data_IF_381502236967
#
_entry.id   IF_381502236967
#
_cell.length_a   1.000
_cell.length_b   1.000
_cell.length_c   1.000
_cell.angle_alpha   90.00
_cell.angle_beta   90.00
_cell.angle_gamma   90.00
#
_symmetry.space_group_name_H-M   'P 1'
#
loop_
_entity.id
_entity.type
_entity.pdbx_description
1 polymer ?
#
# COMPACT_ATOMS: atom_id res chain seq x y z
N UNK A 1 -11.85 23.25 0.11
CA UNK A 1 -9.89 23.07 0.41
C UNK A 1 -9.33 24.28 -0.67
N UNK A 2 -9.62 24.96 -0.47
CA UNK A 2 -9.08 25.89 -1.28
C UNK A 2 -7.56 26.81 -0.98
N UNK A 3 -7.05 26.32 -0.10
CA UNK A 3 -5.54 26.71 0.66
C UNK A 3 -4.75 26.19 0.45
N UNK A 4 -4.81 24.72 -0.66
CA UNK A 4 -3.29 24.27 -0.46
C UNK A 4 -2.16 24.54 -0.83
N UNK A 5 -0.95 24.54 0.22
CA UNK A 5 0.01 25.12 -0.58
C UNK A 5 0.74 24.72 -2.15
N UNK A 6 1.39 25.77 -2.31
CA UNK A 6 1.69 25.24 -3.89
C UNK A 6 2.65 24.31 -4.14
N UNK A 7 2.51 23.31 -5.30
CA UNK A 7 3.34 22.29 -5.07
C UNK A 7 2.91 21.07 -3.75
N UNK A 8 1.68 20.96 -3.72
CA UNK A 8 1.11 19.84 -2.97
C UNK A 8 0.51 19.11 -3.50
N UNK A 9 0.13 18.20 -3.77
CA UNK A 9 -1.03 17.15 -4.29
C UNK A 9 -1.63 16.32 -3.62
N UNK A 10 -2.52 16.02 -3.43
CA UNK A 10 -3.70 15.01 -2.86
C UNK A 10 -4.17 13.80 -3.45
N UNK A 11 -4.47 12.61 -2.55
CA UNK A 11 -5.21 11.56 -2.57
C UNK A 11 -6.42 11.58 -1.92
N UNK A 12 -8.08 11.51 -2.03
CA UNK A 12 -9.33 11.41 -1.19
C UNK A 12 -10.01 10.37 -2.00
N UNK A 13 -10.60 9.35 -1.10
CA UNK A 13 -11.24 8.30 -1.11
C UNK A 13 -12.01 8.12 0.22
N UNK A 14 -13.08 8.37 0.14
CA UNK A 14 -13.76 7.92 1.61
C UNK A 14 -13.37 8.92 2.70
N UNK A 15 -12.60 8.42 3.46
CA UNK A 15 -11.86 8.91 4.86
C UNK A 15 -10.67 8.54 4.39
N UNK A 16 -9.75 8.01 3.70
CA UNK A 16 -8.62 8.01 3.76
C UNK A 16 -8.09 9.06 2.71
N UNK A 17 -7.32 9.91 3.10
CA UNK A 17 -6.61 10.84 2.85
C UNK A 17 -5.28 10.71 2.57
N UNK A 18 -4.30 10.97 1.10
CA UNK A 18 -3.12 11.01 1.18
C UNK A 18 -3.05 12.45 0.98
N UNK A 19 -1.55 12.84 1.69
CA UNK A 19 -0.87 14.30 0.78
C UNK A 19 0.40 14.10 0.52
N UNK A 20 0.80 14.46 -0.13
CA UNK A 20 2.43 13.97 -1.01
C UNK A 20 2.68 15.77 -1.94
N UNK A 21 4.19 15.65 -1.93
CA UNK A 21 5.20 16.61 -2.14
C UNK A 21 6.44 16.31 -2.72
N UNK A 22 7.27 16.90 -3.08
CA UNK A 22 8.41 16.78 -3.91
C UNK A 22 9.35 17.83 -3.93
N UNK A 23 10.39 17.97 -3.53
CA UNK A 23 11.34 18.98 -3.52
C UNK A 23 12.82 18.12 -3.82
N UNK A 24 13.71 19.43 -3.79
CA UNK A 24 15.02 18.40 -3.89
C UNK A 24 16.09 18.72 -2.69
N UNK A 25 15.17 19.64 -1.62
CA UNK A 25 15.34 19.71 -0.26
C UNK A 25 14.32 19.16 0.97
N UNK A 26 15.13 17.98 1.73
CA UNK A 26 14.13 17.54 3.37
C UNK A 26 13.47 18.62 3.68
N UNK A 27 14.23 19.72 3.97
CA UNK A 27 13.57 20.61 4.74
C UNK A 27 11.90 21.78 4.24
N UNK A 28 12.11 21.50 2.69
CA UNK A 28 11.22 22.68 1.69
C UNK A 28 10.28 21.18 2.26
N UNK A 29 10.38 20.18 1.72
CA UNK A 29 9.29 19.04 1.55
C UNK A 29 8.74 19.25 3.00
N UNK A 30 9.27 19.06 4.35
CA UNK A 30 8.79 18.79 5.43
C UNK A 30 8.36 20.29 5.66
N UNK A 31 8.30 21.37 5.47
CA UNK A 31 7.68 22.60 5.42
C UNK A 31 6.70 22.90 5.19
N UNK A 32 6.49 22.44 3.84
CA UNK A 32 5.27 22.21 2.86
C UNK A 32 3.80 21.25 2.93
N UNK A 33 4.39 19.88 3.65
CA UNK A 33 3.72 19.30 4.39
C UNK A 33 3.23 19.42 5.49
N UNK A 34 4.38 19.87 6.54
CA UNK A 34 3.61 20.37 7.63
C UNK A 34 1.96 21.34 7.64
N UNK A 35 2.52 22.63 6.93
CA UNK A 35 1.76 23.49 6.62
C UNK A 35 0.25 22.53 5.64
N UNK A 36 0.66 21.97 4.66
CA UNK A 36 -0.61 21.20 3.86
C UNK A 36 -1.10 20.56 5.12
N UNK A 37 -0.71 19.55 6.19
CA UNK A 37 -1.40 18.79 7.17
C UNK A 37 -2.16 20.10 8.22
N UNK A 38 -1.11 20.72 8.50
CA UNK A 38 -1.93 21.93 9.68
C UNK A 38 -3.29 22.82 9.16
N UNK A 39 -3.70 23.03 8.03
CA UNK A 39 -4.79 23.58 7.01
C UNK A 39 -5.41 22.04 6.62
N UNK A 40 -5.01 21.06 6.41
CA UNK A 40 -6.27 20.22 6.40
C UNK A 40 -6.45 19.60 7.64
N UNK A 41 -6.07 19.99 9.13
CA UNK A 41 -6.59 19.41 10.57
C UNK A 41 -7.62 20.62 10.62
N UNK A 42 -7.46 21.87 10.32
CA UNK A 42 -8.09 23.03 10.25
C UNK A 42 -9.73 22.78 9.42
N UNK A 43 -9.48 22.88 8.42
CA UNK A 43 -10.48 22.24 7.81
C UNK A 43 -11.38 21.06 8.36
N UNK A 44 -10.97 19.79 8.66
CA UNK A 44 -11.19 19.03 9.21
C UNK A 44 -11.90 19.61 10.24
N UNK A 45 -11.75 20.42 11.39
CA UNK A 45 -11.94 20.81 12.73
C UNK A 45 -13.46 21.78 11.88
N UNK A 46 -13.35 22.49 11.26
CA UNK A 46 -14.03 23.51 10.53
C UNK A 46 -15.98 22.65 10.29
N UNK A 47 -15.34 21.37 9.74
CA UNK A 47 -16.04 20.60 9.25
C UNK A 47 -17.05 19.40 10.17
N UNK A 48 -16.27 19.42 11.56
CA UNK A 48 -16.82 18.50 12.79
C UNK A 48 -16.06 17.26 12.29
N UNK A 49 -15.07 17.19 11.53
CA UNK A 49 -14.33 15.94 11.30
C UNK A 49 -13.23 16.26 12.30
N UNK A 50 -12.41 14.52 12.71
CA UNK A 50 -11.55 14.45 13.52
C UNK A 50 -10.77 13.59 13.22
N UNK A 51 -9.46 14.37 12.70
CA UNK A 51 -7.95 13.04 12.29
C UNK A 51 -7.29 12.50 13.11
N UNK A 52 -7.31 11.17 13.06
CA UNK A 52 -6.85 10.04 14.02
C UNK A 52 -5.13 9.91 13.81
N UNK A 53 -4.28 10.70 14.75
CA UNK A 53 -2.65 10.51 14.96
C UNK A 53 -2.00 9.21 14.74
N UNK A 54 -2.52 8.14 15.57
CA UNK A 54 -2.67 7.14 15.48
C UNK A 54 -2.46 6.24 14.36
N UNK A 55 -3.21 6.44 13.18
CA UNK A 55 -3.78 5.56 12.40
C UNK A 55 -2.76 6.60 10.93
N UNK A 56 -2.54 7.85 11.02
CA UNK A 56 -1.85 8.69 10.37
C UNK A 56 -0.03 7.57 10.14
N UNK A 57 -0.03 7.61 8.94
CA UNK A 57 0.93 7.61 8.44
C UNK A 57 1.81 8.16 7.41
N UNK A 58 3.36 8.19 7.46
CA UNK A 58 4.60 9.35 6.98
C UNK A 58 5.42 8.31 6.30
N UNK A 59 5.26 8.52 4.98
CA UNK A 59 6.69 7.67 4.39
C UNK A 59 7.63 8.60 3.30
N UNK A 60 8.52 8.58 3.49
CA UNK A 60 9.47 9.32 2.90
C UNK A 60 10.43 8.75 2.01
N UNK A 61 10.30 8.86 0.68
CA UNK A 61 10.82 8.82 -0.86
C UNK A 61 12.29 9.43 -1.28
N UNK A 62 13.13 9.03 -1.48
CA UNK A 62 14.54 9.67 -2.43
C UNK A 62 15.22 8.64 -2.94
N UNK A 63 15.77 9.52 -4.02
CA UNK A 63 16.13 8.87 -5.59
C UNK A 63 17.76 8.55 -4.83
N UNK A 64 18.08 8.70 -3.48
CA UNK A 64 19.95 9.09 -3.27
C UNK A 64 19.54 8.21 -2.13
N UNK A 65 19.70 6.85 -2.65
CA UNK A 65 19.64 5.84 -1.47
C UNK A 65 21.04 5.35 -0.63
N UNK A 66 22.06 6.29 -0.87
CA UNK A 66 23.14 6.62 -0.01
C UNK A 66 23.32 7.24 0.88
N UNK A 67 22.51 8.42 0.78
CA UNK A 67 22.32 9.51 2.23
C UNK A 67 21.80 9.13 3.12
N UNK A 68 22.40 8.83 4.33
CA UNK A 68 22.23 8.95 5.54
C UNK A 68 21.73 10.32 5.71
N UNK A 69 19.83 10.74 5.78
CA UNK A 69 19.46 11.93 6.32
C UNK A 69 19.98 11.91 7.49
N UNK A 70 20.77 13.48 7.58
CA UNK A 70 20.95 13.78 8.97
C UNK A 70 19.44 14.19 9.88
N UNK A 71 18.81 14.91 9.10
CA UNK A 71 17.44 15.13 9.30
C UNK A 71 16.05 14.41 8.95
N UNK A 72 15.87 13.50 9.63
CA UNK A 72 14.62 12.69 9.23
C UNK A 72 13.12 13.77 9.44
N UNK A 73 12.38 13.68 8.04
CA UNK A 73 11.06 14.60 8.05
C UNK A 73 10.63 14.17 9.18
N UNK A 74 9.55 14.83 10.30
CA UNK A 74 8.55 14.71 11.30
C UNK A 74 7.63 15.98 10.97
N UNK A 75 6.56 15.42 11.24
CA UNK A 75 5.40 15.92 11.08
C UNK A 75 4.50 15.87 12.38
N UNK A 76 4.02 16.81 12.49
CA UNK A 76 2.61 16.93 13.98
C UNK A 76 1.83 17.08 13.70
N UNK A 77 0.60 15.94 13.90
CA UNK A 77 -0.50 15.88 13.40
C UNK A 77 -1.40 15.99 14.65
N UNK A 78 -2.17 17.16 15.17
CA UNK A 78 -2.91 17.20 16.23
C UNK A 78 -1.96 17.18 17.45
N UNK A 79 -0.62 17.75 17.62
CA UNK A 79 0.19 17.76 19.00
C UNK A 79 1.13 16.37 18.93
N UNK A 80 0.92 15.33 17.58
CA UNK A 80 1.47 14.27 17.91
C UNK A 80 2.76 14.45 17.15
N UNK A 81 3.77 13.60 17.53
CA UNK A 81 4.66 13.17 16.31
C UNK A 81 4.68 12.50 15.58
N UNK A 82 4.67 12.17 14.49
CA UNK A 82 4.66 11.54 13.31
C UNK A 82 5.52 11.24 12.63
N UNK A 83 6.09 10.53 12.76
CA UNK A 83 7.80 9.27 12.27
C UNK A 83 7.61 8.67 10.82
N UNK A 84 8.69 9.34 9.94
CA UNK A 84 8.83 7.92 8.84
C UNK A 84 9.25 6.32 8.86
N UNK A 85 8.13 5.74 8.63
CA UNK A 85 8.15 4.46 8.37
C UNK A 85 8.70 3.98 7.23
N UNK A 86 9.37 2.70 7.01
CA UNK A 86 9.77 1.94 6.10
C UNK A 86 8.73 1.55 4.75
N UNK A 87 7.75 1.04 5.35
CA UNK A 87 6.33 1.09 5.33
C UNK A 87 4.99 2.17 5.11
N UNK A 88 4.20 1.89 4.28
CA UNK A 88 2.93 2.72 4.66
C UNK A 88 1.94 1.81 3.35
N UNK A 89 0.72 2.24 4.02
CA UNK A 89 0.05 1.52 3.65
C UNK A 89 -1.51 2.63 3.60
N UNK A 90 -1.84 2.75 1.79
CA UNK A 90 -2.88 3.63 1.69
C UNK A 90 -3.64 2.50 0.35
N UNK A 91 -4.81 2.78 0.27
CA UNK A 91 -6.12 1.93 -0.38
C UNK A 91 -5.67 0.34 -0.79
N UNK A 92 -5.19 -0.53 0.38
CA UNK A 92 -4.70 -1.21 0.37
C UNK A 92 -3.56 -1.71 -0.57
N UNK A 93 -2.57 -0.88 -0.54
CA UNK A 93 -1.07 -1.38 -1.34
C UNK A 93 -0.34 -0.91 -0.63
N UNK A 94 0.23 -1.09 -0.30
CA UNK A 94 1.91 -0.76 1.31
C UNK A 94 3.12 -0.18 -0.04
N UNK A 95 3.20 0.81 0.09
CA UNK A 95 4.74 1.13 -0.33
C UNK A 95 5.76 1.45 0.49
N UNK A 96 6.30 0.52 0.39
CA UNK A 96 8.17 0.41 0.78
C UNK A 96 8.80 1.78 0.26
N UNK A 97 9.65 2.39 1.29
CA UNK A 97 10.72 3.64 1.27
C UNK A 97 11.29 3.19 -0.04
N UNK A 98 11.65 2.62 -1.30
CA UNK A 98 12.23 1.76 -2.42
C UNK A 98 11.38 1.95 -3.59
N UNK A 99 10.21 2.02 -3.06
CA UNK A 99 9.27 1.11 -3.94
C UNK A 99 9.51 0.05 -4.53
N UNK A 100 10.46 -0.94 -3.80
CA UNK A 100 11.05 -2.82 -4.22
C UNK A 100 9.65 -3.31 -4.41
N UNK A 101 8.22 -3.00 -3.40
CA UNK A 101 7.49 -3.93 -3.83
C UNK A 101 7.53 -5.42 -3.14
N UNK A 102 8.59 -5.16 -2.15
CA UNK A 102 9.00 -6.30 -1.59
C UNK A 102 7.51 -6.62 -0.26
N UNK A 103 7.49 -5.95 0.37
CA UNK A 103 6.01 -5.87 1.33
C UNK A 103 4.98 -6.33 0.80
N UNK A 104 4.45 -5.69 -0.27
CA UNK A 104 3.32 -5.28 -0.60
C UNK A 104 2.98 -7.06 -1.19
N UNK A 105 4.37 -7.44 -2.25
CA UNK A 105 4.60 -8.85 -2.84
C UNK A 105 4.42 -9.64 -1.40
N UNK A 106 4.84 -9.76 -0.58
CA UNK A 106 4.90 -10.62 0.58
C UNK A 106 3.30 -10.56 1.60
N UNK A 107 2.86 -9.51 1.59
CA UNK A 107 1.95 -9.47 2.06
C UNK A 107 0.15 -10.18 1.05
N UNK A 108 0.91 -10.27 -0.43
CA UNK A 108 0.13 -10.75 -1.07
C UNK A 108 -0.26 -11.89 -0.82
N UNK A 109 1.47 -12.51 -0.75
CA UNK A 109 1.80 -14.14 -0.47
C UNK A 109 0.91 -14.55 0.94
N UNK A 110 0.98 -13.92 1.66
CA UNK A 110 0.63 -14.29 3.02
C UNK A 110 -0.51 -14.42 2.91
N UNK A 111 -1.54 -13.57 2.27
CA UNK A 111 -3.16 -13.66 2.28
C UNK A 111 -3.94 -14.57 1.63
N UNK A 112 -2.96 -14.91 0.27
CA UNK A 112 -3.29 -16.20 -0.37
C UNK A 112 -3.02 -17.04 0.25
N UNK A 113 -2.69 -17.62 0.90
CA UNK A 113 -2.13 -18.68 1.10
C UNK A 113 -3.17 -19.54 2.63
N UNK A 114 -4.13 -19.18 2.95
CA UNK A 114 -5.09 -19.52 3.66
C UNK A 114 -5.97 -19.98 2.85
N UNK A 115 -6.34 -19.14 1.31
CA UNK A 115 -7.14 -19.81 0.01
C UNK A 115 -6.63 -20.49 -0.32
N UNK A 116 -5.22 -21.22 -1.11
CA UNK A 116 -4.79 -21.62 -1.33
C UNK A 116 -4.91 -22.94 -0.40
N UNK A 117 -4.70 -23.08 0.29
CA UNK A 117 -5.07 -24.47 1.90
C UNK A 117 -6.94 -24.57 1.76
N UNK A 118 -7.06 -23.58 1.40
CA UNK A 118 -9.11 -23.90 1.03
C UNK A 118 -9.23 -24.79 -0.17
N UNK A 119 -8.01 -24.25 -1.22
CA UNK A 119 -8.54 -24.98 -2.29
C UNK A 119 -7.99 -26.66 -2.54
N UNK A 120 -7.22 -26.73 -1.91
CA UNK A 120 -6.28 -27.91 -1.27
C UNK A 120 -7.58 -29.17 -0.46
N UNK A 121 -8.09 -28.24 0.52
CA UNK A 121 -9.18 -29.15 1.12
C UNK A 121 -10.63 -29.24 0.00
N UNK A 122 -10.68 -28.58 -0.37
CA UNK A 122 -12.02 -28.68 -1.77
C UNK A 122 -11.66 -29.58 -2.73
N UNK A 123 -10.50 -29.65 -3.08
CA UNK A 123 -10.12 -30.76 -4.02
C UNK A 123 -9.92 -32.09 -3.34
N UNK A 124 -9.47 -32.27 -2.17
CA UNK A 124 -9.41 -33.78 -1.40
C UNK A 124 -10.68 -33.56 -1.30
N UNK A 125 -11.96 -33.29 -0.29
CA UNK A 125 -13.20 -34.05 -0.41
C UNK A 125 -13.96 -33.66 -1.67
N UNK A 126 -13.77 -33.38 -2.54
CA UNK A 126 -14.62 -33.31 -4.06
C UNK A 126 -13.98 -33.57 -4.97
N UNK A 127 -12.96 -34.49 -5.38
CA UNK A 127 -12.14 -35.53 -5.89
C UNK A 127 -12.78 -35.10 -7.67
N UNK A 128 -13.56 -35.43 -7.85
CA UNK A 128 -14.57 -35.48 -8.92
C UNK A 128 -15.12 -33.94 -9.23
N UNK A 129 -14.80 -32.90 -8.53
CA UNK A 129 -15.24 -31.61 -8.64
C UNK A 129 -14.86 -31.27 -10.16
N UNK A 130 -15.60 -30.72 -10.54
CA UNK A 130 -15.35 -29.96 -12.01
C UNK A 130 -14.41 -29.08 -12.33
N UNK A 131 -13.39 -29.01 -12.88
CA UNK A 131 -12.22 -27.98 -13.02
C UNK A 131 -12.60 -26.22 -13.48
N UNK A 132 -13.29 -26.71 -13.90
CA UNK A 132 -14.47 -25.33 -14.23
C UNK A 132 -14.63 -24.68 -12.92
N UNK A 133 -15.53 -25.55 -11.65
CA UNK A 133 -15.58 -24.68 -10.49
C UNK A 133 -14.63 -24.69 -9.94
N UNK A 134 -13.54 -25.32 -9.27
CA UNK A 134 -12.59 -25.01 -8.85
C UNK A 134 -11.61 -23.84 -9.43
N UNK A 135 -11.40 -24.10 -10.62
CA UNK A 135 -11.11 -22.12 -11.78
C UNK A 135 -11.82 -21.38 -11.14
N UNK A 136 -13.50 -21.56 -11.00
CA UNK A 136 -14.10 -20.21 -10.47
C UNK A 136 -13.85 -19.72 -9.61
N UNK A 137 -13.21 -20.91 -8.35
CA UNK A 137 -13.02 -20.10 -6.87
C UNK A 137 -12.15 -19.68 -7.20
N UNK A 138 -10.42 -20.00 -7.84
CA UNK A 138 -9.60 -19.30 -7.77
C UNK A 138 -9.94 -18.53 -8.49
N UNK A 139 -10.35 -17.92 -9.10
CA UNK A 139 -10.84 -16.25 -9.97
C UNK A 139 -11.56 -15.45 -8.96
N UNK A 140 -12.36 -16.38 -7.90
CA UNK A 140 -13.17 -15.00 -7.27
C UNK A 140 -12.42 -15.09 -5.87
N UNK A 141 -12.01 -16.05 -5.55
CA UNK A 141 -11.00 -15.74 -4.09
C UNK A 141 -9.67 -15.36 -4.39
N UNK A 142 -9.01 -15.88 -5.01
CA UNK A 142 -6.99 -15.66 -5.28
C UNK A 142 -6.77 -14.83 -5.83
N UNK A 143 -7.24 -14.81 -7.32
CA UNK A 143 -7.01 -13.81 -8.59
C UNK A 143 -7.29 -12.62 -8.09
N UNK A 144 -8.51 -11.62 -7.24
CA UNK A 144 -8.56 -10.35 -7.12
C UNK A 144 -7.32 -9.85 -5.94
N UNK A 145 -6.53 -10.39 -5.37
CA UNK A 145 -5.39 -10.39 -4.35
C UNK A 145 -4.64 -10.18 -4.77
N UNK A 146 -3.88 -11.05 -5.84
CA UNK A 146 -2.79 -11.22 -7.02
C UNK A 146 -3.00 -10.41 -7.59
N UNK A 147 -3.72 -9.55 -7.60
CA UNK A 147 -4.11 -8.78 -9.12
C UNK A 147 -4.00 -7.10 -8.34
N UNK A 148 -3.98 -7.48 -7.03
CA UNK A 148 -4.11 -6.17 -6.34
C UNK A 148 -2.65 -5.23 -6.50
N UNK A 149 -2.76 -3.77 -6.76
CA UNK A 149 -2.16 -3.17 -7.38
C UNK A 149 -1.52 -3.56 -8.79
N UNK A 150 -1.63 -4.19 -9.48
CA UNK A 150 -1.18 -4.19 -10.81
C UNK A 150 -0.74 -3.32 -11.59
N UNK A 151 -1.16 -2.14 -11.62
CA UNK A 151 -1.02 -1.03 -12.26
C UNK A 151 0.33 -0.37 -11.55
N UNK A 152 0.58 -0.21 -10.47
CA UNK A 152 1.88 -0.11 -10.12
C UNK A 152 3.26 -0.73 -9.58
N UNK A 153 2.60 -2.33 -9.81
CA UNK A 153 3.62 -3.49 -9.83
C UNK A 153 4.21 -3.49 -11.51
N UNK A 154 3.31 -2.61 -12.44
CA UNK A 154 3.94 -2.44 -13.99
C UNK A 154 5.36 -2.34 -13.90
N UNK A 155 6.02 -1.39 -13.04
CA UNK A 155 6.81 -0.67 -13.02
C UNK A 155 7.99 -1.78 -12.19
N UNK A 156 7.93 -2.84 -11.78
CA UNK A 156 8.47 -3.56 -10.43
C UNK A 156 9.62 -4.73 -11.47
N UNK A 157 10.51 -4.67 -10.37
CA UNK A 157 11.36 -5.68 -10.98
C UNK A 157 11.24 -6.63 -11.24
N UNK A 158 11.57 -7.91 -12.20
CA UNK A 158 11.51 -9.18 -12.66
C UNK A 158 11.35 -9.85 -12.00
N UNK A 159 12.28 -9.75 -10.41
CA UNK A 159 12.42 -10.36 -8.99
C UNK A 159 11.01 -10.79 -8.63
N UNK A 160 9.97 -9.60 -8.50
CA UNK A 160 9.04 -9.17 -8.10
C UNK A 160 7.95 -10.16 -8.28
N UNK A 161 8.08 -9.82 -10.14
CA UNK A 161 7.06 -10.57 -11.03
C UNK A 161 7.42 -11.94 -11.14
N UNK A 162 8.71 -12.25 -10.98
CA UNK A 162 8.91 -14.04 -10.56
C UNK A 162 8.10 -14.60 -9.52
N UNK A 163 8.17 -13.95 -8.43
CA UNK A 163 7.19 -14.36 -7.50
C UNK A 163 5.80 -14.07 -7.42
N UNK A 164 5.56 -12.99 -8.06
CA UNK A 164 3.71 -13.11 -8.21
C UNK A 164 3.50 -14.77 -9.09
N UNK A 165 4.44 -14.49 -10.14
CA UNK A 165 4.05 -15.82 -10.99
C UNK A 165 3.76 -17.22 -10.18
N UNK A 166 5.03 -16.90 -9.32
CA UNK A 166 5.36 -18.72 -8.51
C UNK A 166 3.88 -18.41 -7.59
N UNK A 167 3.67 -17.52 -6.89
CA UNK A 167 2.52 -17.70 -5.90
C UNK A 167 1.32 -18.30 -6.63
N UNK A 168 0.50 -17.28 -7.94
CA UNK A 168 -0.04 -18.13 -9.21
C UNK A 168 0.15 -19.59 -9.29
N UNK A 169 1.30 -20.06 -9.93
CA UNK A 169 1.39 -20.68 -10.33
C UNK A 169 1.00 -22.50 -9.00
N UNK A 170 1.49 -21.66 -7.84
CA UNK A 170 0.89 -22.57 -6.56
C UNK A 170 -0.28 -22.55 -6.31
N UNK A 171 -1.01 -21.47 -6.44
CA UNK A 171 -2.43 -21.76 -6.37
C UNK A 171 -3.17 -22.02 -7.60
N UNK A 172 -2.92 -22.39 -8.89
CA UNK A 172 -3.68 -23.06 -9.83
C UNK A 172 -3.17 -24.41 -9.42
N UNK A 173 -1.74 -25.00 -8.95
CA UNK A 173 -1.75 -26.31 -9.08
C UNK A 173 -2.80 -27.05 -7.71
N UNK A 174 -3.25 -26.13 -6.95
CA UNK A 174 -3.88 -25.85 -5.46
C UNK A 174 -5.40 -26.70 -6.00
N UNK A 175 -5.46 -25.86 -7.24
CA UNK A 175 -6.89 -25.96 -8.09
C UNK A 175 -7.03 -26.91 -9.01
N UNK A 176 -6.38 -27.79 -9.44
CA UNK A 176 -6.31 -28.68 -10.45
C UNK A 176 -5.72 -29.84 -10.35
N UNK A 177 -4.81 -30.20 -9.12
CA UNK A 177 -4.22 -31.01 -8.77
C UNK A 177 -5.06 -31.49 -7.04
#
# INVERSE_FOLDING_TARGET
MNSIPFKVDYGLFADDTAIFTSSNTTSRVRDRLQESVDQFVQWCHAWKLVVQPTKTELIHFSSHHRKKYSNPIHLRVSNIDIRPQTSARYLGIIFDKQLRWQEHVKHIETRIQSRINLLRFLNRITPDSNEKIMLNIYKSLIRPILTNGSSILLHAEDKIWNRLQIAQNKSIRAALN
#
